data_IF_781033949712
#
_entry.id   IF_781033949712
#
_cell.length_a   1.000
_cell.length_b   1.000
_cell.length_c   1.000
_cell.angle_alpha   90.00
_cell.angle_beta   90.00
_cell.angle_gamma   90.00
#
_symmetry.space_group_name_H-M   'P 1'
#
loop_
_entity.id
_entity.type
_entity.pdbx_description
1 polymer ?
#
# COMPACT_ATOMS: atom_id res chain seq x y z
N UNK A 1 -3.87 -18.63 8.74
CA UNK A 1 -2.77 -17.73 7.90
C UNK A 1 -2.43 -18.55 6.68
N UNK A 2 -2.46 -17.76 5.41
CA UNK A 2 -1.60 -18.94 4.25
C UNK A 2 0.01 -18.27 4.72
N UNK A 3 0.73 -19.49 3.89
CA UNK A 3 2.26 -19.37 4.18
C UNK A 3 2.48 -18.61 3.18
N UNK A 4 3.64 -17.53 3.70
CA UNK A 4 4.67 -16.75 2.76
C UNK A 4 5.05 -17.31 1.24
N UNK A 5 5.56 -18.19 1.26
CA UNK A 5 5.61 -19.27 0.25
C UNK A 5 4.34 -19.70 -0.61
N UNK A 6 2.89 -19.39 -0.54
CA UNK A 6 1.87 -19.26 -1.15
C UNK A 6 1.61 -18.33 -2.09
N UNK A 7 1.75 -16.94 -1.39
CA UNK A 7 1.46 -15.71 -2.13
C UNK A 7 2.67 -15.41 -2.93
N UNK A 8 3.77 -15.50 -2.44
CA UNK A 8 5.12 -15.44 -3.67
C UNK A 8 5.23 -16.26 -4.62
N UNK A 9 4.30 -17.49 -4.70
CA UNK A 9 4.26 -18.48 -5.76
C UNK A 9 3.13 -17.57 -6.55
N UNK A 10 1.93 -17.20 -6.27
CA UNK A 10 0.72 -16.86 -7.11
C UNK A 10 1.50 -15.41 -7.76
N UNK A 11 1.80 -14.85 -6.81
CA UNK A 11 2.60 -13.28 -7.63
C UNK A 11 3.68 -13.45 -8.84
N UNK A 12 4.56 -14.49 -8.43
CA UNK A 12 5.48 -15.06 -9.26
C UNK A 12 4.65 -15.22 -11.09
N UNK A 13 3.57 -16.53 -10.49
CA UNK A 13 3.07 -16.67 -11.44
C UNK A 13 2.07 -15.55 -12.54
N UNK A 14 1.70 -14.36 -11.49
CA UNK A 14 1.10 -13.96 -12.29
C UNK A 14 1.61 -13.07 -13.40
N UNK A 15 3.09 -12.34 -12.58
CA UNK A 15 4.23 -11.76 -13.33
C UNK A 15 4.61 -12.38 -14.34
N UNK A 16 4.65 -13.30 -14.40
CA UNK A 16 5.11 -14.71 -15.54
C UNK A 16 3.63 -14.14 -16.79
N UNK A 17 2.94 -13.88 -16.22
CA UNK A 17 1.55 -14.55 -17.11
C UNK A 17 1.39 -12.78 -17.94
N UNK A 18 1.94 -11.59 -17.12
CA UNK A 18 2.34 -10.60 -17.91
C UNK A 18 3.12 -9.91 -18.43
N UNK A 19 4.28 -10.62 -18.24
CA UNK A 19 6.22 -10.13 -18.71
C UNK A 19 6.06 -11.16 -19.35
N UNK A 20 5.84 -12.14 -19.98
CA UNK A 20 6.45 -13.44 -20.61
C UNK A 20 7.76 -14.37 -19.94
N UNK A 21 8.43 -13.37 -18.49
CA UNK A 21 9.34 -13.75 -18.01
C UNK A 21 9.58 -14.90 -17.72
N UNK A 22 10.62 -15.60 -17.27
CA UNK A 22 10.86 -16.93 -16.91
C UNK A 22 10.67 -16.42 -14.86
N UNK A 23 9.87 -17.29 -14.24
CA UNK A 23 9.48 -17.41 -13.16
C UNK A 23 10.93 -16.84 -12.39
N UNK A 24 12.20 -17.90 -12.42
CA UNK A 24 13.20 -17.59 -11.84
C UNK A 24 14.03 -16.49 -11.71
N UNK A 25 13.95 -15.18 -12.82
CA UNK A 25 13.88 -14.65 -12.60
C UNK A 25 14.03 -13.02 -11.50
N UNK A 26 12.36 -13.31 -10.62
CA UNK A 26 12.05 -12.80 -10.05
C UNK A 26 12.14 -13.30 -8.08
N UNK A 27 12.84 -12.35 -7.64
CA UNK A 27 13.36 -12.34 -6.24
C UNK A 27 11.68 -11.96 -5.17
N UNK A 28 11.46 -12.81 -4.26
CA UNK A 28 10.38 -12.38 -3.61
C UNK A 28 11.24 -12.30 -1.72
N UNK A 29 10.90 -10.61 -1.51
CA UNK A 29 11.93 -10.85 0.22
C UNK A 29 10.48 -10.34 1.22
N UNK A 30 10.56 -10.59 2.22
CA UNK A 30 9.72 -10.18 3.27
C UNK A 30 10.58 -9.05 3.42
N UNK A 31 9.98 -8.05 3.46
CA UNK A 31 10.39 -6.73 4.51
C UNK A 31 9.90 -6.93 5.84
N UNK A 32 11.05 -6.47 6.77
CA UNK A 32 10.45 -6.07 8.43
C UNK A 32 10.15 -5.11 8.40
N UNK A 33 8.74 -5.12 9.39
CA UNK A 33 8.23 -3.92 9.66
C UNK A 33 7.90 -4.10 11.47
N UNK A 34 7.89 -2.79 11.74
CA UNK A 34 7.26 -2.27 13.15
C UNK A 34 5.35 -3.70 13.09
N UNK A 35 5.34 -4.20 13.81
CA UNK A 35 4.44 -4.99 13.97
C UNK A 35 2.77 -3.96 14.61
N UNK A 36 1.53 -4.08 14.00
CA UNK A 36 0.63 -3.47 14.32
C UNK A 36 0.17 -3.84 15.82
N UNK A 37 -0.22 -2.82 16.48
CA UNK A 37 -0.69 -3.45 18.06
C UNK A 37 -2.60 -3.78 17.41
N UNK A 38 -3.46 -3.56 16.63
CA UNK A 38 -4.49 -3.94 16.45
C UNK A 38 -4.58 -4.36 14.95
N UNK A 39 -6.23 -4.95 14.99
CA UNK A 39 -6.29 -5.88 13.37
C UNK A 39 -7.05 -4.72 12.78
N UNK A 40 -7.58 -3.51 13.50
CA UNK A 40 -8.52 -2.87 12.49
C UNK A 40 -7.99 -1.88 11.26
N UNK A 41 -6.22 -1.51 12.22
CA UNK A 41 -5.54 -0.41 11.42
C UNK A 41 -4.43 -1.11 10.12
N UNK A 42 -4.79 -2.39 9.69
CA UNK A 42 -4.71 -2.97 8.41
C UNK A 42 -4.58 -2.47 7.43
N UNK A 43 -5.33 -1.88 6.77
CA UNK A 43 -5.60 -1.18 5.66
C UNK A 43 -4.89 -0.20 5.69
N UNK A 44 -5.03 1.15 6.14
CA UNK A 44 -4.57 2.64 6.21
C UNK A 44 -2.86 2.04 6.49
N UNK A 45 -2.39 1.23 7.17
CA UNK A 45 -1.04 0.92 7.24
C UNK A 45 -0.16 0.17 6.22
N UNK A 46 -1.10 -0.69 5.56
CA UNK A 46 -0.83 -1.54 4.04
C UNK A 46 -0.37 0.01 3.00
N UNK A 47 -1.02 1.28 3.27
CA UNK A 47 -0.68 2.34 2.29
C UNK A 47 0.32 3.07 2.81
N UNK A 48 0.42 3.44 4.08
CA UNK A 48 1.44 4.11 4.61
C UNK A 48 2.71 2.83 4.14
N UNK A 49 2.76 1.73 4.33
CA UNK A 49 4.23 0.94 3.85
C UNK A 49 4.45 1.14 2.77
N UNK A 50 3.37 1.17 1.75
CA UNK A 50 3.82 1.04 0.09
C UNK A 50 4.03 2.49 -0.18
N UNK A 51 3.61 3.91 0.40
CA UNK A 51 3.96 4.88 0.04
C UNK A 51 5.35 5.16 0.46
N UNK A 52 5.94 4.34 1.56
CA UNK A 52 7.06 5.19 2.42
C UNK A 52 8.09 3.98 1.70
N UNK A 53 7.89 3.05 1.29
CA UNK A 53 8.61 2.02 0.64
C UNK A 53 9.09 2.57 -0.37
N UNK A 54 8.14 3.18 -1.46
CA UNK A 54 8.64 3.84 -2.51
C UNK A 54 9.35 4.82 -2.44
N UNK A 55 9.01 5.37 -1.68
CA UNK A 55 10.23 6.95 -1.42
C UNK A 55 11.39 6.25 -1.01
N UNK A 56 11.74 5.69 0.53
CA UNK A 56 13.00 5.52 0.92
C UNK A 56 13.44 4.07 0.68
N UNK A 57 12.85 3.51 0.26
CA UNK A 57 12.95 1.58 0.05
C UNK A 57 13.15 0.99 1.51
N UNK A 58 12.84 1.29 2.16
CA UNK A 58 12.65 0.98 3.75
C UNK A 58 11.58 1.21 4.24
N UNK A 59 11.05 0.75 5.48
CA UNK A 59 9.72 0.42 5.86
C UNK A 59 9.76 0.35 7.60
N UNK A 60 10.68 -0.14 7.90
CA UNK A 60 11.67 -0.30 9.75
C UNK A 60 11.27 0.83 10.05
N UNK A 61 11.19 1.78 9.93
CA UNK A 61 10.59 3.20 10.77
C UNK A 61 9.42 3.64 10.59
N UNK A 62 8.50 2.88 10.14
CA UNK A 62 6.99 3.09 9.94
C UNK A 62 6.50 2.58 11.11
N UNK A 63 5.97 4.11 11.85
CA UNK A 63 5.51 4.04 12.99
C UNK A 63 3.78 3.10 13.27
N UNK A 64 3.16 2.51 13.70
CA UNK A 64 2.46 1.64 13.62
C UNK A 64 1.31 1.93 14.61
N UNK A 65 1.68 2.91 15.73
CA UNK A 65 1.06 3.25 16.80
C UNK A 65 -0.59 4.18 16.31
N UNK A 66 -1.33 3.93 17.20
CA UNK A 66 -2.73 4.70 17.25
C UNK A 66 -2.84 5.83 16.76
N UNK A 67 -1.99 6.89 17.42
CA UNK A 67 -1.52 7.87 17.01
C UNK A 67 -1.16 8.24 15.53
N UNK A 68 -0.55 8.02 15.13
CA UNK A 68 0.42 7.47 13.97
C UNK A 68 -0.92 7.49 12.74
N UNK A 69 -1.52 5.78 12.81
CA UNK A 69 -2.54 5.42 12.30
C UNK A 69 -3.78 6.38 12.13
N UNK A 70 -3.84 7.00 13.11
CA UNK A 70 -5.34 8.28 13.35
C UNK A 70 -4.86 9.49 12.32
N UNK A 71 -3.68 10.04 12.41
CA UNK A 71 -3.18 11.17 11.92
C UNK A 71 -3.12 10.51 10.45
N UNK A 72 -2.81 9.17 10.23
CA UNK A 72 -2.71 8.89 8.78
C UNK A 72 -3.67 8.39 7.89
N UNK A 73 -4.71 7.92 8.85
CA UNK A 73 -6.35 7.92 7.96
C UNK A 73 -6.81 9.26 7.71
N UNK A 74 -6.40 10.51 8.62
CA UNK A 74 -7.05 12.06 8.68
C UNK A 74 -6.37 12.90 7.06
N UNK A 75 -5.01 12.16 7.13
CA UNK A 75 -4.19 12.81 5.87
C UNK A 75 -5.08 11.78 4.71
N UNK A 76 -5.55 10.87 4.74
CA UNK A 76 -6.37 9.71 3.56
C UNK A 76 -7.50 10.58 3.30
N UNK A 77 -8.21 10.96 4.57
CA UNK A 77 -9.30 11.77 4.21
C UNK A 77 -9.18 13.21 3.45
N UNK A 78 -8.63 13.97 3.62
CA UNK A 78 -8.23 15.12 3.09
C UNK A 78 -7.79 14.62 1.95
N UNK A 79 -7.23 14.14 1.56
CA UNK A 79 -6.96 13.86 0.06
C UNK A 79 -7.83 13.56 -0.66
N UNK A 80 -8.94 12.56 -0.05
CA UNK A 80 -10.11 12.28 -0.76
C UNK A 80 -11.14 13.50 -0.88
N UNK A 81 -10.96 14.33 -0.23
CA UNK A 81 -11.92 15.32 -0.21
C UNK A 81 -11.58 16.33 -1.34
N UNK A 82 -10.21 16.64 -1.16
CA UNK A 82 -9.77 17.53 -2.53
C UNK A 82 -10.00 17.05 -3.70
N UNK A 83 -9.64 15.65 -3.77
CA UNK A 83 -9.93 15.05 -5.68
C UNK A 83 -11.54 15.37 -5.29
N UNK A 84 -12.32 14.86 -4.48
CA UNK A 84 -13.73 14.80 -5.11
C UNK A 84 -13.68 16.47 -5.23
N UNK A 85 -13.59 17.29 -4.17
CA UNK A 85 -13.94 18.50 -4.53
C UNK A 85 -12.95 19.23 -6.19
N UNK A 86 -12.33 19.04 -6.56
CA UNK A 86 -11.75 18.99 -7.90
C UNK A 86 -12.48 18.63 -9.07
N UNK A 87 -12.83 16.69 -9.11
CA UNK A 87 -13.22 16.55 -9.64
C UNK A 87 -14.83 17.13 -10.12
N UNK A 88 -15.40 18.16 -9.10
CA UNK A 88 -16.76 18.42 -9.00
C UNK A 88 -16.52 19.59 -9.86
N UNK A 89 -15.65 20.43 -9.25
CA UNK A 89 -15.58 21.53 -10.65
C UNK A 89 -15.02 21.37 -12.37
N UNK A 90 -14.44 19.88 -12.54
CA UNK A 90 -14.76 19.81 -13.81
C UNK A 90 -16.09 19.71 -14.89
N UNK A 91 -16.68 19.23 -14.05
CA UNK A 91 -18.34 18.88 -14.14
C UNK A 91 -19.19 20.48 -14.41
N UNK A 92 -18.50 21.80 -14.33
CA UNK A 92 -19.54 22.78 -14.39
C UNK A 92 -18.94 23.98 -15.29
N UNK A 93 -18.13 23.47 -16.03
CA UNK A 93 -17.79 24.51 -17.09
C UNK A 93 -18.10 24.19 -18.64
N UNK A 94 -19.32 23.27 -18.65
CA UNK A 94 -19.96 22.77 -19.82
C UNK A 94 -21.57 23.38 -19.78
N UNK A 95 -21.66 24.71 -19.45
CA UNK A 95 -22.83 25.36 -19.31
C UNK A 95 -22.63 27.04 -20.14
#
# INVERSE_FOLDING_TARGET
MQSPNVLSKHFRNLIKQITSQTSSDWKSKIVQHTRQSDGHNCRPLILKFAETYLQQKDISMVYTTQEANTVFRRQIAIVLMKESGNNFRSCTTDL
#
